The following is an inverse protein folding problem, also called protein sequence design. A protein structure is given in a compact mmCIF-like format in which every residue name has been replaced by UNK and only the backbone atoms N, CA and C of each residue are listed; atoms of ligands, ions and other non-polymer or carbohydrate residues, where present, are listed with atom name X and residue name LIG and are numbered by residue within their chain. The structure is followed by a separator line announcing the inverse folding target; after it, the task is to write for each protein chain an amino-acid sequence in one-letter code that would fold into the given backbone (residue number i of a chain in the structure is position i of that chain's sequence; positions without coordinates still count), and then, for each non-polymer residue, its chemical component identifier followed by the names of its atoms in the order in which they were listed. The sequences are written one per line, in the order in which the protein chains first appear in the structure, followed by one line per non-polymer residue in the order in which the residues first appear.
data_IF_004789352594
#
_entry.id   IF_004789352594
#
_cell.length_a   1.000
_cell.length_b   1.000
_cell.length_c   1.000
_cell.angle_alpha   90.00
_cell.angle_beta   90.00
_cell.angle_gamma   90.00
#
_symmetry.space_group_name_H-M   'P 1'
#
loop_
_entity.id
_entity.type
_entity.pdbx_description
1 polymer ?
#
# COMPACT_ATOMS: atom_id res chain seq x y z
N UNK A 1 22.21 -10.77 6.73
CA UNK A 1 22.51 -11.22 5.13
C UNK A 1 21.64 -10.62 4.30
N UNK A 2 22.16 -10.15 3.47
CA UNK A 2 20.97 -9.47 2.21
C UNK A 2 20.33 -10.01 1.67
N UNK A 3 19.06 -9.61 1.78
CA UNK A 3 18.04 -11.08 1.32
C UNK A 3 17.53 -9.88 0.10
N UNK A 4 17.44 -10.08 -1.50
CA UNK A 4 16.40 -9.69 -2.28
C UNK A 4 15.23 -10.37 -2.25
N UNK A 5 14.05 -9.65 -2.07
CA UNK A 5 13.00 -10.06 -1.89
C UNK A 5 12.22 -8.96 -3.36
N UNK A 6 11.25 -10.34 -3.84
CA UNK A 6 10.05 -10.01 -5.25
C UNK A 6 9.21 -10.36 -4.61
N UNK A 7 8.29 -9.50 -5.42
CA UNK A 7 6.84 -9.39 -5.36
C UNK A 7 6.42 -9.45 -6.98
N UNK A 8 5.33 -9.63 -7.25
CA UNK A 8 4.54 -9.99 -8.80
C UNK A 8 2.89 -9.25 -8.63
N UNK A 9 3.35 -8.32 -9.21
CA UNK A 9 1.51 -7.92 -9.08
C UNK A 9 0.83 -8.26 -10.83
N UNK A 10 0.17 -9.18 -10.63
CA UNK A 10 -0.85 -9.71 -11.42
C UNK A 10 -1.38 -8.56 -12.73
N UNK A 11 -1.33 -8.71 -14.34
CA UNK A 11 -1.65 -7.62 -14.42
C UNK A 11 -3.94 -7.84 -14.11
N UNK A 12 -4.06 -8.71 -14.26
CA UNK A 12 -5.61 -8.99 -13.65
C UNK A 12 -5.34 -9.05 -11.91
N UNK A 13 -5.76 -8.56 -11.14
CA UNK A 13 -5.56 -9.33 -9.69
C UNK A 13 -7.17 -9.65 -9.43
N UNK A 14 -6.89 -10.62 -8.79
CA UNK A 14 -8.41 -10.81 -8.08
C UNK A 14 -8.53 -9.42 -6.91
N UNK A 15 -9.96 -8.54 -6.99
CA UNK A 15 -10.57 -7.60 -6.35
C UNK A 15 -10.49 -7.82 -4.43
N UNK A 16 -10.56 -9.05 -4.25
CA UNK A 16 -10.25 -9.49 -3.31
C UNK A 16 -8.72 -10.14 -2.37
N UNK A 17 -7.73 -9.90 -3.46
CA UNK A 17 -6.84 -9.81 -3.03
C UNK A 17 -6.05 -8.66 -2.00
N UNK A 18 -6.17 -8.23 -0.86
CA UNK A 18 -5.51 -7.59 0.34
C UNK A 18 -3.54 -7.37 -0.29
N UNK A 19 -2.98 -6.42 -0.53
CA UNK A 19 -1.66 -6.01 -0.86
C UNK A 19 -1.01 -5.52 0.67
N UNK A 20 -2.14 -4.96 1.50
CA UNK A 20 -1.31 -4.10 2.84
C UNK A 20 -0.40 -5.37 3.62
N UNK A 21 -0.49 -6.19 3.40
CA UNK A 21 0.54 -6.54 4.69
C UNK A 21 1.63 -6.92 4.18
N UNK A 22 1.77 -7.02 2.81
CA UNK A 22 3.55 -7.21 1.38
C UNK A 22 3.79 -5.70 1.91
N UNK A 23 3.05 -4.91 1.96
CA UNK A 23 3.63 -3.26 1.86
C UNK A 23 4.48 -2.73 3.38
N UNK A 24 3.80 -3.46 4.40
CA UNK A 24 3.63 -3.40 5.68
C UNK A 24 4.58 -4.56 6.15
N UNK A 25 4.81 -5.65 5.43
CA UNK A 25 6.60 -6.24 5.39
C UNK A 25 7.58 -5.63 5.44
N UNK A 26 7.42 -5.10 4.13
CA UNK A 26 8.68 -4.55 3.60
C UNK A 26 8.92 -2.99 4.12
N UNK A 27 7.91 -2.23 4.74
CA UNK A 27 8.50 -1.11 5.76
C UNK A 27 9.27 -1.81 7.06
N UNK A 28 8.77 -2.53 7.72
CA UNK A 28 8.86 -2.96 9.01
C UNK A 28 10.51 -3.64 8.66
N UNK A 29 10.65 -4.69 7.02
CA UNK A 29 11.84 -4.85 7.37
C UNK A 29 13.01 -3.88 7.25
N UNK A 30 12.80 -2.86 6.93
CA UNK A 30 13.18 -1.72 6.53
C UNK A 30 14.04 -0.67 7.49
N UNK A 31 13.18 -1.03 8.80
CA UNK A 31 12.76 -0.16 9.73
C UNK A 31 12.26 1.27 9.94
N UNK A 32 11.37 1.40 8.99
CA UNK A 32 10.42 2.46 8.36
C UNK A 32 9.38 2.83 8.90
N UNK A 33 8.83 2.16 9.91
CA UNK A 33 7.63 1.85 10.85
C UNK A 33 8.32 2.98 11.81
N UNK A 34 7.68 4.18 12.11
CA UNK A 34 7.88 5.01 13.62
C UNK A 34 7.01 4.17 14.48
N UNK A 35 7.68 4.03 16.09
CA UNK A 35 6.81 3.85 17.03
C UNK A 35 5.65 4.25 17.42
N UNK A 36 5.51 5.92 17.30
CA UNK A 36 4.10 6.65 17.34
C UNK A 36 3.77 6.29 15.64
N UNK A 37 2.30 6.79 15.24
CA UNK A 37 1.49 7.07 14.32
C UNK A 37 1.72 8.40 14.08
N UNK A 38 2.43 8.89 12.48
CA UNK A 38 2.27 10.18 12.35
C UNK A 38 1.24 10.93 12.16
N UNK A 39 1.21 12.14 12.66
CA UNK A 39 0.05 12.64 12.58
C UNK A 39 0.32 13.60 10.77
N UNK A 40 -0.91 13.38 9.98
CA UNK A 40 -1.06 13.49 9.26
C UNK A 40 -1.76 14.91 8.93
N UNK A 41 -1.64 15.75 8.18
CA UNK A 41 -1.55 17.03 7.59
C UNK A 41 -3.18 16.64 6.76
N UNK A 42 -4.18 17.60 6.66
CA UNK A 42 -5.18 17.28 5.81
C UNK A 42 -5.89 16.08 5.34
N UNK A 43 -5.59 14.89 6.30
CA UNK A 43 -6.56 13.53 6.88
C UNK A 43 -7.42 13.95 8.04
N UNK A 44 -8.67 13.49 8.17
CA UNK A 44 -9.64 12.90 9.29
C UNK A 44 -8.86 12.37 9.99
N UNK A 45 -8.77 12.76 11.60
CA UNK A 45 -8.05 12.20 12.77
C UNK A 45 -8.37 10.51 12.45
N UNK A 46 -9.56 10.02 11.87
CA UNK A 46 -9.65 8.32 11.86
C UNK A 46 -8.88 7.77 10.57
N UNK A 47 -8.26 8.20 9.83
CA UNK A 47 -7.46 7.69 9.04
C UNK A 47 -5.92 7.79 9.55
N UNK A 48 -5.58 6.91 10.14
CA UNK A 48 -4.06 6.19 10.67
C UNK A 48 -4.34 4.87 10.34
N UNK A 49 -2.53 4.46 10.66
CA UNK A 49 -2.29 2.70 10.26
C UNK A 49 -3.15 1.97 11.21
N UNK A 50 -3.14 1.97 12.21
CA UNK A 50 -4.19 1.31 13.05
C UNK A 50 -6.06 1.03 12.59
N UNK A 51 -6.41 1.95 11.65
CA UNK A 51 -7.57 1.66 11.20
C UNK A 51 -7.74 1.39 9.45
N UNK A 52 -6.25 1.07 9.26
CA UNK A 52 -6.67 0.33 8.17
C UNK A 52 -6.35 -1.08 7.67
N UNK A 53 -7.67 -1.21 7.51
CA UNK A 53 -7.87 -2.64 6.96
C UNK A 53 -7.37 -3.57 5.90
N UNK A 54 -7.45 -2.55 4.87
CA UNK A 54 -7.00 -3.61 3.39
C UNK A 54 -6.78 -2.50 2.33
N UNK A 55 -5.79 -3.33 1.38
CA UNK A 55 -6.02 -2.58 -0.08
C UNK A 55 -5.88 -3.40 -0.97
N UNK A 56 -7.10 -2.95 -1.90
CA UNK A 56 -7.27 -3.69 -2.86
C UNK A 56 -6.96 -2.84 -4.52
N UNK A 57 -6.77 -3.66 -5.41
CA UNK A 57 -7.04 -3.12 -6.76
C UNK A 57 -8.73 -3.33 -7.39
N UNK A 58 -8.92 -2.50 -8.16
CA UNK A 58 -10.17 -2.59 -8.81
C UNK A 58 -10.15 -2.47 -10.48
N UNK A 59 -10.79 -3.02 -11.34
CA UNK A 59 -10.63 -2.45 -12.64
C UNK A 59 -12.25 -1.66 -12.68
N UNK A 60 -12.24 -0.26 -13.72
CA UNK A 60 -13.99 0.01 -13.57
C UNK A 60 -13.46 0.81 -15.45
N UNK A 61 -14.45 0.46 -16.41
CA UNK A 61 -14.48 0.93 -17.39
C UNK A 61 -12.69 1.06 -17.97
N UNK A 62 -12.50 -0.36 -17.94
CA UNK A 62 -10.71 -0.34 -18.79
C UNK A 62 -9.75 -0.08 -17.71
N UNK A 63 -10.08 1.15 -16.77
CA UNK A 63 -9.26 1.14 -16.02
C UNK A 63 -8.84 1.01 -14.48
N UNK A 64 -7.38 1.38 -13.89
CA UNK A 64 -7.45 0.48 -12.16
C UNK A 64 -7.22 1.56 -11.35
N UNK A 65 -7.83 1.11 -10.45
CA UNK A 65 -7.61 2.21 -9.08
C UNK A 65 -7.35 0.83 -8.13
N UNK A 66 -6.69 1.95 -7.05
CA UNK A 66 -6.45 1.28 -5.72
C UNK A 66 -7.81 1.48 -4.91
N UNK A 67 -8.27 0.86 -3.84
CA UNK A 67 -9.07 0.80 -3.07
C UNK A 67 -8.32 0.55 -1.15
N UNK A 68 -8.23 2.07 -0.77
CA UNK A 68 -8.15 1.86 0.82
C UNK A 68 -8.85 1.84 1.55
N UNK A 69 -9.07 0.38 2.50
CA UNK A 69 -10.42 0.00 3.33
C UNK A 69 -9.93 0.49 4.50
N UNK A 70 -11.20 1.33 5.27
CA UNK A 70 -10.63 1.97 6.85
C UNK A 70 -11.62 1.34 7.50
N UNK A 71 -11.14 0.39 8.69
CA UNK A 71 -12.31 0.20 9.89
C UNK A 71 -12.12 1.42 10.80
N UNK A 72 -13.16 1.15 11.50
CA UNK A 72 -13.58 2.33 13.11
C UNK A 72 -13.86 3.59 12.62
N UNK A 73 -14.14 3.78 11.36
CA UNK A 73 -14.75 4.90 10.98
C UNK A 73 -16.34 5.41 11.78
N UNK A 74 -16.42 6.80 11.93
CA UNK A 74 -17.32 7.51 11.95
C UNK A 74 -18.73 6.91 11.33
N UNK A 75 -19.98 6.89 12.18
CA UNK A 75 -21.05 6.73 11.61
C UNK A 75 -21.02 7.51 10.32
N UNK A 76 -21.56 7.77 8.70
CA UNK A 76 -21.97 8.08 7.93
C UNK A 76 -20.45 9.31 7.31
N UNK A 77 -19.12 8.62 7.72
CA UNK A 77 -18.44 8.83 6.67
C UNK A 77 -17.59 7.62 6.01
N UNK A 78 -16.89 8.18 5.25
CA UNK A 78 -16.09 7.49 4.19
C UNK A 78 -15.39 6.83 4.35
N UNK A 79 -15.34 5.67 4.56
CA UNK A 79 -14.90 4.36 4.97
C UNK A 79 -13.68 3.79 3.75
N UNK A 80 -14.06 4.10 2.76
CA UNK A 80 -12.67 3.54 1.46
C UNK A 80 -11.98 5.00 0.50
N UNK A 81 -11.08 5.07 0.75
CA UNK A 81 -10.23 5.88 -0.28
C UNK A 81 -9.72 5.37 -1.99
N UNK A 82 -10.03 5.49 -2.84
CA UNK A 82 -9.71 5.34 -4.30
C UNK A 82 -9.28 6.46 -5.08
N UNK A 83 -8.90 6.17 -6.36
CA UNK A 83 -8.52 7.29 -7.00
C UNK A 83 -10.25 7.86 -7.62
N UNK A 84 -10.02 9.47 -7.52
CA UNK A 84 -10.96 10.10 -8.35
C UNK A 84 -11.17 9.26 -9.87
N UNK A 85 -12.32 9.16 -10.66
CA UNK A 85 -12.14 8.81 -12.03
C UNK A 85 -11.14 9.07 -13.29
N UNK A 86 -11.01 10.59 -13.15
CA UNK A 86 -9.53 10.69 -13.86
C UNK A 86 -8.08 10.89 -13.54
N UNK A 87 -7.80 10.20 -12.40
CA UNK A 87 -6.80 9.78 -12.53
C UNK A 87 -6.32 8.20 -12.31
N UNK A 88 -7.43 7.41 -12.77
CA UNK A 88 -7.69 6.53 -12.70
C UNK A 88 -6.70 5.86 -13.89
N UNK A 89 -5.54 4.38 -13.35
CA UNK A 89 -4.30 3.96 -14.18
C UNK A 89 -4.39 3.16 -15.44
N UNK A 90 -3.92 3.21 -16.27
CA UNK A 90 -3.70 2.16 -17.44
C UNK A 90 -3.58 0.94 -16.97
N UNK A 91 -3.03 0.92 -16.16
CA UNK A 91 -2.22 -0.47 -15.61
C UNK A 91 -2.45 -1.04 -13.98
N UNK A 92 -2.66 -2.08 -13.55
CA UNK A 92 -2.73 -2.35 -11.70
C UNK A 92 -1.81 -2.31 -11.69
N UNK A 93 -0.34 -1.94 -11.84
CA UNK A 93 0.99 -2.21 -11.23
C UNK A 93 0.85 -0.59 -10.91
N UNK A 94 0.57 0.32 -11.68
CA UNK A 94 0.56 2.05 -11.44
C UNK A 94 -0.53 2.36 -10.51
N UNK A 95 -1.57 1.73 -10.13
CA UNK A 95 -2.71 1.91 -9.25
C UNK A 95 -2.16 1.11 -8.20
N UNK A 96 -1.67 -0.01 -8.10
CA UNK A 96 -0.75 -0.88 -6.88
C UNK A 96 -0.03 1.01 -6.12
N UNK A 97 1.13 1.39 -7.14
CA UNK A 97 2.03 2.20 -7.16
C UNK A 97 1.59 3.08 -6.06
N UNK A 98 0.86 4.09 -6.57
CA UNK A 98 -0.46 5.01 -6.21
C UNK A 98 -0.85 4.81 -4.67
N UNK A 99 -1.27 3.62 -4.77
CA UNK A 99 -1.67 3.11 -3.71
C UNK A 99 -1.59 2.59 -2.53
N UNK A 100 0.15 2.42 -2.84
CA UNK A 100 1.64 1.61 -1.88
C UNK A 100 1.70 3.17 -0.87
N UNK A 101 1.84 4.54 -1.95
CA UNK A 101 2.11 5.93 -1.53
C UNK A 101 1.52 6.53 -0.51
N UNK A 102 0.19 6.26 -1.08
CA UNK A 102 -1.02 6.68 0.23
C UNK A 102 -0.42 5.52 1.71
N UNK A 103 -0.35 4.57 1.21
CA UNK A 103 -0.16 3.61 2.16
C UNK A 103 0.86 4.31 2.65
N UNK A 104 2.14 4.05 2.11
CA UNK A 104 3.24 4.70 2.79
C UNK A 104 2.78 5.84 4.04
N UNK A 105 2.23 7.02 3.33
CA UNK A 105 2.12 7.81 3.75
C UNK A 105 1.39 7.94 5.35
N UNK A 106 0.59 7.33 5.28
CA UNK A 106 0.04 6.92 6.59
C UNK A 106 0.71 5.69 7.71
N UNK A 107 1.60 4.90 7.23
CA UNK A 107 2.08 4.76 8.20
C UNK A 107 3.69 5.15 8.76
N UNK A 108 4.17 5.86 7.64
CA UNK A 108 5.40 6.75 8.22
C UNK A 108 5.67 8.14 8.49
N UNK A 109 4.70 8.54 7.68
CA UNK A 109 4.21 9.79 7.44
C UNK A 109 4.88 10.50 5.93
N UNK A 110 5.67 9.46 4.88
CA UNK A 110 6.33 9.93 4.06
C UNK A 110 5.88 9.33 2.80
N UNK A 111 5.63 9.27 1.55
CA UNK A 111 5.15 8.95 0.59
C UNK A 111 6.32 7.31 0.05
N UNK A 112 7.70 7.64 0.45
CA UNK A 112 8.31 6.83 0.04
C UNK A 112 8.25 5.52 -0.25
N UNK A 113 8.32 4.96 -1.16
CA UNK A 113 7.92 3.21 -0.90
C UNK A 113 9.12 2.61 -0.63
N UNK A 114 9.42 1.20 -0.09
CA UNK A 114 10.36 0.26 0.77
C UNK A 114 10.31 -0.16 -0.47
N UNK A 115 10.04 -0.06 -1.63
CA UNK A 115 10.24 -0.94 -3.35
C UNK A 115 10.33 -0.38 -4.41
N UNK A 116 10.78 -0.81 -5.39
CA UNK A 116 10.62 -0.29 -6.72
C UNK A 116 9.91 -1.14 -7.68
N UNK A 117 9.22 -0.80 -8.70
CA UNK A 117 8.65 -1.55 -10.02
C UNK A 117 9.59 -1.78 -11.04
N UNK A 118 9.00 -2.86 -11.13
CA UNK A 118 10.24 -3.35 -13.10
C UNK A 118 9.33 -4.29 -13.56
N UNK A 119 8.64 -3.75 -14.54
CA UNK A 119 7.46 -3.83 -15.29
C UNK A 119 6.28 -4.59 -14.32
N UNK A 120 5.97 -5.48 -14.30
CA UNK A 120 4.76 -5.70 -13.14
C UNK A 120 5.66 -6.74 -11.89
N UNK A 121 6.84 -6.24 -11.40
CA UNK A 121 7.64 -7.03 -10.59
C UNK A 121 7.95 -6.05 -9.16
N UNK A 122 7.83 -6.06 -8.46
CA UNK A 122 8.02 -5.37 -7.13
C UNK A 122 9.56 -6.31 -6.46
N UNK A 123 10.39 -4.89 -6.40
CA UNK A 123 11.66 -5.61 -5.55
C UNK A 123 12.01 -4.81 -4.60
N UNK A 124 12.57 -5.12 -3.47
CA UNK A 124 12.97 -4.57 -2.81
C UNK A 124 14.29 -5.63 -1.53
N UNK A 125 14.91 -4.54 -0.89
CA UNK A 125 16.10 -5.61 0.09
C UNK A 125 15.73 -5.80 1.36
N UNK A 126 16.22 -6.49 2.39
CA UNK A 126 15.67 -6.64 3.41
C UNK A 126 17.03 -6.80 3.72
N UNK A 127 17.57 -6.44 5.34
CA UNK A 127 18.46 -6.99 6.13
C UNK A 127 17.55 -7.93 7.90
N UNK A 128 18.38 -9.42 7.28
CA UNK A 128 17.34 -9.67 8.67
C UNK A 128 18.97 -11.08 9.34
N UNK A 129 18.33 -11.71 10.17
CA UNK A 129 19.07 -13.31 10.43
C UNK A 129 18.99 -14.06 8.97
N UNK A 130 19.81 -14.25 8.72
CA UNK A 130 20.05 -15.73 7.85
C UNK A 130 18.75 -16.72 8.07
N UNK A 131 17.95 -16.93 7.48
CA UNK A 131 17.33 -18.11 7.09
C UNK A 131 18.05 -19.46 6.72
N UNK A 132 18.63 -20.30 7.77
CA UNK A 132 19.49 -21.05 7.10
C UNK A 132 18.40 -22.27 6.17
N UNK A 133 18.08 -22.41 4.98
CA UNK A 133 17.11 -23.08 4.61
C UNK A 133 17.62 -24.61 4.67
#
# INVERSE_FOLDING_TARGET
MFQLNTARIAQNPDPMQCYRDMIVAALNAKGLVPAAPPALSGFPGYVHRYNVKALTLEQEEGLWSYYLHLERVPSGMPNCIGLPPEFRCETSIEAFMAGAELLCLIYTGEEDLPFFAVGNTLMFTAYGPGTAA
#
